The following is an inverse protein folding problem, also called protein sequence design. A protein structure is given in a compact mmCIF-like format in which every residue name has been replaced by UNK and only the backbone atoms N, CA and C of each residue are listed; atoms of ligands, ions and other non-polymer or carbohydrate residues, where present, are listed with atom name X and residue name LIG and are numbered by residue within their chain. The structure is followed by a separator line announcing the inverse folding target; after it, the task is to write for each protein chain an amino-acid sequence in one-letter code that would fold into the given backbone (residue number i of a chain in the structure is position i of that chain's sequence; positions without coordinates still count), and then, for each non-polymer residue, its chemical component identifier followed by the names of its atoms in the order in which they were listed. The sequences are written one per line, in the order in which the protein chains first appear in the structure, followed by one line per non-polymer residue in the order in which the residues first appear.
data_IF_509815632618
#
_entry.id   IF_509815632618
#
_cell.length_a   1.000
_cell.length_b   1.000
_cell.length_c   1.000
_cell.angle_alpha   90.00
_cell.angle_beta   90.00
_cell.angle_gamma   90.00
#
_symmetry.space_group_name_H-M   'P 1'
#
loop_
_entity.id
_entity.type
_entity.pdbx_description
1 polymer ?
#
# COMPACT_ATOMS: atom_id res chain seq x y z
N UNK A 1 16.98 8.78 0.54
CA UNK A 1 15.70 8.80 -0.30
C UNK A 1 14.49 8.89 0.35
N UNK A 2 13.88 9.77 0.38
CA UNK A 2 12.68 9.56 1.64
C UNK A 2 11.83 9.16 0.95
N UNK A 3 10.76 8.15 1.73
CA UNK A 3 9.55 7.19 0.64
C UNK A 3 8.64 8.31 1.28
N UNK A 4 7.72 8.42 0.13
CA UNK A 4 6.52 9.63 0.10
C UNK A 4 5.29 8.39 -0.16
N UNK A 5 4.40 9.02 0.66
CA UNK A 5 2.86 8.44 0.37
C UNK A 5 2.70 8.27 -1.14
N UNK A 6 2.92 9.67 -2.09
CA UNK A 6 2.57 9.09 -3.51
C UNK A 6 3.14 8.41 -4.41
N UNK A 7 4.95 7.98 -3.60
CA UNK A 7 5.62 6.98 -4.56
C UNK A 7 4.89 5.82 -3.97
N UNK A 8 5.04 5.03 -2.93
CA UNK A 8 3.80 4.22 -2.70
C UNK A 8 2.35 3.68 -3.17
N UNK A 9 1.63 5.04 -3.88
CA UNK A 9 0.29 5.03 -3.82
C UNK A 9 0.47 4.69 -5.68
N UNK A 10 1.35 4.92 -6.15
CA UNK A 10 1.95 4.95 -7.44
C UNK A 10 2.46 3.75 -8.24
N UNK A 11 3.00 3.20 -7.12
CA UNK A 11 4.03 1.60 -7.29
C UNK A 11 2.81 0.91 -6.95
N UNK A 12 1.48 0.96 -5.93
CA UNK A 12 1.16 0.00 -6.13
C UNK A 12 -0.47 -0.30 -7.04
N UNK A 13 -0.52 0.82 -7.91
CA UNK A 13 -1.54 1.43 -8.75
C UNK A 13 -0.50 0.26 -10.17
N UNK A 14 0.65 0.58 -10.60
CA UNK A 14 1.05 -0.03 -11.36
C UNK A 14 1.26 -1.25 -11.57
N UNK A 15 1.84 -2.00 -10.29
CA UNK A 15 2.20 -3.32 -9.82
C UNK A 15 1.11 -4.42 -9.32
N UNK A 16 0.46 -4.07 -8.66
CA UNK A 16 -0.94 -4.74 -8.37
C UNK A 16 -2.30 -4.48 -9.26
N UNK A 17 -2.03 -3.50 -10.21
CA UNK A 17 -3.53 -3.10 -10.88
C UNK A 17 -4.66 -2.50 -10.00
N UNK A 18 -4.17 -1.52 -8.57
CA UNK A 18 -5.45 -1.25 -7.83
C UNK A 18 -6.16 -0.33 -8.29
N UNK A 19 -7.19 -0.59 -8.17
CA UNK A 19 -8.48 0.06 -8.48
C UNK A 19 -8.53 1.16 -7.30
N UNK A 20 -8.49 1.36 -6.21
CA UNK A 20 -7.68 2.65 -4.92
C UNK A 20 -7.29 2.00 -4.33
N UNK A 21 -6.21 3.06 -3.85
CA UNK A 21 -5.47 3.21 -2.94
C UNK A 21 -5.20 4.18 -2.24
N UNK A 22 -5.11 4.50 -0.80
CA UNK A 22 -5.04 5.22 -0.07
C UNK A 22 -4.10 4.48 1.08
N UNK A 23 -3.51 5.82 1.23
CA UNK A 23 -2.03 5.60 1.60
C UNK A 23 -2.05 6.89 3.26
N UNK A 24 -2.21 6.43 4.76
CA UNK A 24 -2.03 7.44 5.63
C UNK A 24 -0.31 7.05 6.31
N UNK A 25 0.01 8.21 6.34
CA UNK A 25 1.33 9.06 7.38
C UNK A 25 1.24 8.48 8.78
N UNK A 26 1.28 7.21 9.15
CA UNK A 26 1.34 7.42 10.59
C UNK A 26 2.88 7.30 11.41
N UNK A 27 3.31 7.91 10.76
CA UNK A 27 4.87 8.66 11.22
C UNK A 27 5.32 9.56 12.79
N UNK A 28 4.07 10.64 12.38
CA UNK A 28 4.49 11.33 13.84
C UNK A 28 4.61 10.69 15.00
N UNK A 29 3.95 9.30 15.41
CA UNK A 29 3.22 8.86 16.60
C UNK A 29 4.94 7.56 16.82
N UNK A 30 5.52 7.54 15.67
CA UNK A 30 6.74 6.57 15.56
C UNK A 30 8.38 7.09 15.11
N UNK A 31 9.06 6.66 15.76
CA UNK A 31 10.34 6.62 15.64
C UNK A 31 11.17 6.08 13.85
N UNK A 32 10.28 5.40 13.72
CA UNK A 32 10.55 5.35 12.34
C UNK A 32 9.20 5.10 11.11
N UNK A 33 9.51 5.54 9.78
CA UNK A 33 8.55 5.84 8.58
C UNK A 33 7.46 4.42 8.90
N UNK A 34 6.39 5.11 8.83
CA UNK A 34 5.14 4.44 9.30
C UNK A 34 3.97 4.19 8.04
N UNK A 35 3.66 3.79 7.34
CA UNK A 35 2.48 3.87 6.23
C UNK A 35 1.48 2.94 6.83
N UNK A 36 0.37 3.73 6.90
CA UNK A 36 -1.53 2.67 6.76
C UNK A 36 -1.65 2.60 5.14
N UNK A 37 -1.62 1.28 5.00
CA UNK A 37 -2.22 1.24 3.10
C UNK A 37 -3.27 0.15 3.20
N UNK A 38 -4.60 1.23 2.56
CA UNK A 38 -5.88 0.45 2.31
C UNK A 38 -5.81 0.14 0.76
N UNK A 39 -5.54 -1.01 0.18
CA UNK A 39 -5.60 -1.13 -1.23
C UNK A 39 -7.20 -2.11 -1.74
N UNK A 40 -7.78 -1.98 -2.79
CA UNK A 40 -8.59 -2.54 -3.14
C UNK A 40 -8.36 -2.95 -4.55
N UNK A 41 -7.91 -4.03 -4.61
CA UNK A 41 -8.15 -4.71 -6.43
C UNK A 41 -8.45 -6.00 -6.46
N UNK A 42 -8.84 -6.19 -8.02
CA UNK A 42 -9.50 -7.17 -8.23
C UNK A 42 -8.25 -8.54 -8.03
N UNK A 43 -7.07 -8.11 -8.24
CA UNK A 43 -5.95 -9.39 -8.26
C UNK A 43 -6.16 -9.86 -6.93
N UNK A 44 -6.71 -9.19 -5.88
CA UNK A 44 -7.12 -10.34 -4.51
C UNK A 44 -7.91 -11.05 -4.75
N UNK A 45 -8.42 -11.39 -5.16
CA UNK A 45 -9.83 -12.19 -5.74
C UNK A 45 -9.00 -13.64 -6.06
N UNK A 46 -9.82 -14.48 -5.09
CA UNK A 46 -9.10 -16.00 -5.57
C UNK A 46 -7.60 -16.00 -4.51
N UNK A 47 -6.60 -15.51 -3.96
CA UNK A 47 -5.92 -15.11 -3.21
C UNK A 47 -5.71 -15.28 -2.03
N UNK A 48 -5.18 -16.63 -1.43
CA UNK A 48 -5.28 -16.36 0.31
C UNK A 48 -4.54 -15.05 1.00
N UNK A 49 -5.04 -15.00 2.10
CA UNK A 49 -4.70 -13.71 3.12
C UNK A 49 -3.29 -13.68 2.42
N UNK A 50 -2.24 -14.82 2.97
CA UNK A 50 -0.36 -14.41 2.78
C UNK A 50 -0.39 -13.77 1.50
N UNK A 51 -1.00 -14.59 0.67
CA UNK A 51 -0.77 -14.27 -0.63
C UNK A 51 -0.97 -12.75 -1.15
N UNK A 52 -2.09 -12.22 -0.24
CA UNK A 52 -2.28 -10.88 -0.42
C UNK A 52 -1.01 -9.89 -0.08
N UNK A 53 -0.18 -10.32 0.64
CA UNK A 53 0.67 -9.02 1.87
C UNK A 53 2.00 -9.59 0.98
N UNK A 54 1.99 -10.81 0.59
CA UNK A 54 3.35 -11.49 -0.28
C UNK A 54 3.55 -10.54 -1.55
#
# INVERSE_FOLDING_TARGET
MSVTPDLIREKLSAEIGAIHVDVEDTTPNRCAASFKVLVVSPQFEGKPLLQRHR
#
